data_IF_277434859632
#
_entry.id   IF_277434859632
#
_cell.length_a   1.000
_cell.length_b   1.000
_cell.length_c   1.000
_cell.angle_alpha   90.00
_cell.angle_beta   90.00
_cell.angle_gamma   90.00
#
_symmetry.space_group_name_H-M   'P 1'
#
loop_
_entity.id
_entity.type
_entity.pdbx_description
1 polymer ?
#
# COMPACT_ATOMS: atom_id res chain seq x y z
N UNK A 1 23.27 9.20 -32.17
CA UNK A 1 22.42 8.37 -31.05
C UNK A 1 21.18 9.62 -30.65
N UNK A 2 19.92 8.80 -31.17
CA UNK A 2 18.56 9.14 -31.22
C UNK A 2 18.12 9.67 -29.54
N UNK A 3 17.65 10.71 -29.55
CA UNK A 3 17.07 11.22 -28.27
C UNK A 3 16.39 10.77 -28.37
N UNK A 4 15.52 9.82 -26.86
CA UNK A 4 14.56 8.50 -27.14
C UNK A 4 13.45 9.61 -26.28
N UNK A 5 12.67 9.84 -27.14
CA UNK A 5 11.23 10.67 -26.42
C UNK A 5 10.61 10.17 -25.40
N UNK A 6 10.65 10.73 -24.39
CA UNK A 6 9.84 9.98 -23.00
C UNK A 6 8.18 10.03 -23.14
N UNK A 7 8.00 9.08 -23.16
CA UNK A 7 6.19 8.39 -23.40
C UNK A 7 5.93 8.20 -24.42
N UNK A 8 7.29 7.89 -25.51
CA UNK A 8 6.99 7.00 -26.57
C UNK A 8 7.55 5.94 -27.05
N UNK A 9 9.09 5.48 -26.53
CA UNK A 9 9.62 4.44 -26.85
C UNK A 9 10.17 3.99 -25.08
N UNK A 10 9.98 2.50 -25.44
CA UNK A 10 10.72 1.96 -23.88
C UNK A 10 11.86 2.33 -23.76
N UNK A 11 12.06 2.71 -23.06
CA UNK A 11 13.57 3.28 -21.54
C UNK A 11 14.16 2.48 -20.59
N UNK A 12 14.42 1.77 -20.92
CA UNK A 12 15.70 0.41 -19.77
C UNK A 12 16.74 0.71 -19.41
N UNK A 13 17.43 1.71 -20.05
CA UNK A 13 18.72 2.75 -19.55
C UNK A 13 18.35 4.12 -18.88
N UNK A 14 17.72 4.47 -18.04
CA UNK A 14 17.54 6.28 -17.98
C UNK A 14 18.58 7.14 -18.41
N UNK A 15 20.09 6.41 -18.26
CA UNK A 15 21.34 7.19 -18.17
C UNK A 15 21.03 7.79 -19.93
N UNK A 16 20.46 7.30 -20.78
CA UNK A 16 20.54 7.57 -21.73
C UNK A 16 19.63 9.36 -22.10
N UNK A 17 18.77 9.66 -21.09
CA UNK A 17 17.95 10.81 -21.16
C UNK A 17 18.81 11.68 -20.68
N UNK A 18 20.00 11.50 -19.85
CA UNK A 18 20.94 12.54 -18.93
C UNK A 18 20.42 12.64 -17.71
N UNK A 19 21.31 13.16 -16.69
CA UNK A 19 20.96 13.55 -15.61
C UNK A 19 19.83 14.56 -15.21
N UNK A 20 19.74 15.85 -15.59
CA UNK A 20 18.51 16.39 -15.02
C UNK A 20 17.02 15.41 -15.48
N UNK A 21 17.12 14.66 -16.64
CA UNK A 21 15.67 14.18 -17.12
C UNK A 21 15.45 12.87 -15.93
N UNK A 22 16.57 12.62 -15.77
CA UNK A 22 16.70 10.94 -14.69
C UNK A 22 15.79 12.08 -13.11
N UNK A 23 16.61 12.77 -13.24
CA UNK A 23 15.68 13.45 -11.51
C UNK A 23 14.86 13.89 -11.53
N UNK A 24 14.25 14.69 -12.94
CA UNK A 24 12.82 15.20 -12.88
C UNK A 24 11.47 13.71 -12.43
N UNK A 25 12.47 12.70 -13.70
CA UNK A 25 11.14 11.32 -13.79
C UNK A 25 10.87 10.85 -12.04
N UNK A 26 12.36 10.71 -11.40
CA UNK A 26 12.71 10.83 -9.55
C UNK A 26 11.85 11.32 -8.83
N UNK A 27 11.52 12.57 -9.21
CA UNK A 27 10.79 13.63 -8.26
C UNK A 27 9.15 13.37 -9.30
N UNK A 28 9.00 12.91 -9.99
CA UNK A 28 7.60 12.59 -10.75
C UNK A 28 7.22 11.10 -9.66
N UNK A 29 8.38 9.83 -9.64
CA UNK A 29 7.89 8.90 -8.81
C UNK A 29 7.69 9.14 -7.30
N UNK A 30 8.43 10.14 -7.00
CA UNK A 30 8.05 10.71 -5.60
C UNK A 30 6.74 11.14 -5.03
N UNK A 31 6.03 12.17 -6.24
CA UNK A 31 5.25 12.56 -5.81
C UNK A 31 3.99 11.69 -6.10
N UNK A 32 4.02 10.57 -6.85
CA UNK A 32 2.85 9.80 -6.91
C UNK A 32 3.03 9.02 -6.19
N UNK A 33 3.84 8.85 -5.12
CA UNK A 33 3.67 7.83 -4.13
C UNK A 33 3.51 8.30 -2.93
N UNK A 34 3.62 9.58 -2.91
CA UNK A 34 3.42 11.07 -1.88
C UNK A 34 2.03 10.83 -0.93
N UNK A 35 0.99 10.98 -2.11
CA UNK A 35 -0.76 11.08 -1.15
C UNK A 35 -0.93 9.80 -0.98
N UNK A 36 -0.48 8.55 -1.07
CA UNK A 36 -1.07 7.33 -0.81
C UNK A 36 0.26 7.11 0.55
N UNK A 37 1.67 7.58 0.82
CA UNK A 37 2.12 7.19 1.36
C UNK A 37 2.11 8.14 3.25
N UNK A 38 1.38 9.33 2.79
CA UNK A 38 1.39 10.08 3.97
C UNK A 38 -0.34 9.90 4.38
N UNK A 39 -1.00 9.26 3.85
CA UNK A 39 -2.38 8.97 4.45
C UNK A 39 -2.78 7.87 5.05
N UNK A 40 -1.53 6.62 5.30
CA UNK A 40 -1.91 5.48 5.95
C UNK A 40 -1.20 6.05 7.71
N UNK A 41 0.12 6.82 8.10
CA UNK A 41 0.01 7.16 9.43
C UNK A 41 -0.76 8.28 9.54
N UNK A 42 -1.46 8.49 8.81
CA UNK A 42 -2.83 9.82 9.26
C UNK A 42 -4.07 8.91 9.94
N UNK A 43 -3.86 7.74 9.26
CA UNK A 43 -5.11 7.14 9.60
C UNK A 43 -4.96 6.03 10.81
N UNK A 44 -3.41 5.45 11.19
CA UNK A 44 -3.14 4.68 11.85
C UNK A 44 -2.55 5.72 12.98
N UNK A 45 -2.29 6.26 12.71
CA UNK A 45 -1.78 6.97 14.27
C UNK A 45 -0.01 7.48 14.33
N UNK A 46 0.41 6.79 13.41
CA UNK A 46 1.80 6.14 13.41
C UNK A 46 2.72 7.74 12.52
N UNK A 47 3.77 7.87 12.50
CA UNK A 47 4.37 9.24 11.95
C UNK A 47 5.15 9.25 10.95
N UNK A 48 4.73 10.40 10.12
CA UNK A 48 5.02 10.43 8.74
C UNK A 48 6.56 10.57 8.64
N UNK A 49 7.36 11.27 9.05
CA UNK A 49 8.54 11.88 8.89
C UNK A 49 8.78 10.36 8.90
N UNK A 50 9.09 9.50 9.69
CA UNK A 50 9.43 8.06 10.09
C UNK A 50 8.91 7.25 8.86
N UNK A 51 7.69 7.00 8.49
CA UNK A 51 6.92 6.53 7.02
C UNK A 51 7.81 6.60 6.22
N UNK A 52 7.72 7.53 5.70
CA UNK A 52 8.74 8.53 4.26
C UNK A 52 10.11 8.19 4.37
N UNK A 53 11.11 8.03 5.63
CA UNK A 53 12.30 7.26 5.86
C UNK A 53 12.20 5.94 5.25
N UNK A 54 11.83 5.22 6.09
CA UNK A 54 11.66 3.64 5.95
C UNK A 54 10.50 3.22 4.40
N UNK A 55 9.61 3.93 3.82
CA UNK A 55 9.54 4.07 2.15
C UNK A 55 10.77 4.14 1.60
N UNK A 56 11.05 5.40 1.59
CA UNK A 56 12.55 5.30 0.82
C UNK A 56 14.07 4.18 1.16
N UNK A 57 14.12 3.68 2.26
CA UNK A 57 14.74 2.61 2.19
C UNK A 57 14.36 1.58 2.48
N UNK A 58 13.40 1.02 2.56
CA UNK A 58 12.53 -0.34 1.93
C UNK A 58 12.62 -0.17 0.62
N UNK A 59 12.20 0.76 0.07
CA UNK A 59 12.34 0.72 -1.17
C UNK A 59 13.80 0.13 -2.37
N UNK A 60 14.92 1.21 -1.18
CA UNK A 60 16.17 0.89 -1.25
C UNK A 60 16.98 -0.58 -0.84
N UNK A 61 16.34 -1.27 -0.22
CA UNK A 61 16.57 -2.63 0.35
C UNK A 61 16.17 -3.74 -0.42
N UNK A 62 14.66 -3.06 -1.25
CA UNK A 62 14.03 -3.90 -2.00
C UNK A 62 15.20 -4.30 -3.49
N UNK A 63 15.69 -2.92 -4.23
CA UNK A 63 16.12 -2.72 -5.32
C UNK A 63 17.45 -3.97 -4.86
N UNK A 64 17.82 -3.83 -3.52
CA UNK A 64 19.04 -4.15 -3.43
C UNK A 64 18.79 -5.97 -3.40
N UNK A 65 17.72 -6.92 -2.61
CA UNK A 65 17.19 -8.01 -2.71
C UNK A 65 17.02 -8.33 -4.26
N UNK A 66 15.88 -7.61 -4.89
CA UNK A 66 16.13 -7.74 -6.35
C UNK A 66 17.11 -7.47 -7.61
N UNK A 67 17.84 -7.29 -7.16
CA UNK A 67 19.34 -7.25 -8.26
C UNK A 67 19.23 -5.58 -9.20
N UNK A 68 18.38 -5.13 -8.54
CA UNK A 68 17.95 -3.91 -9.05
C UNK A 68 17.42 -4.08 -10.21
N UNK A 69 16.51 -4.78 -10.98
CA UNK A 69 15.93 -5.35 -11.79
C UNK A 69 14.43 -4.93 -11.74
N UNK A 70 13.38 -4.89 -10.47
CA UNK A 70 12.07 -4.16 -10.52
C UNK A 70 12.07 -3.16 -10.12
N UNK A 71 11.23 -2.10 -11.40
CA UNK A 71 10.68 -0.40 -10.94
C UNK A 71 10.00 -0.71 -10.07
N UNK A 72 9.95 -1.29 -9.22
CA UNK A 72 8.65 -0.96 -8.15
C UNK A 72 8.92 0.12 -6.84
N UNK A 73 8.66 0.82 -6.06
CA UNK A 73 8.50 1.87 -4.95
C UNK A 73 7.60 1.06 -3.87
N UNK A 74 8.50 1.16 -3.02
CA UNK A 74 7.51 0.85 -1.38
C UNK A 74 7.12 1.53 -0.96
N UNK A 75 5.81 2.09 -0.37
CA UNK A 75 5.23 2.97 0.27
C UNK A 75 4.17 2.05 1.41
N UNK A 76 3.69 2.95 2.26
CA UNK A 76 2.82 2.67 3.25
C UNK A 76 1.41 1.43 3.15
N UNK A 77 1.49 0.49 3.72
CA UNK A 77 0.27 -0.26 3.13
C UNK A 77 -1.00 -0.11 3.67
N UNK A 78 -1.73 0.05 2.95
CA UNK A 78 -3.61 0.27 3.49
C UNK A 78 -3.95 -0.52 4.16
N UNK A 79 -3.38 -2.25 3.66
CA UNK A 79 -4.14 -3.51 4.68
C UNK A 79 -3.81 -3.65 5.89
N UNK A 80 -2.88 -2.88 6.33
CA UNK A 80 -2.56 -2.61 7.85
C UNK A 80 -3.54 -2.23 8.86
N UNK A 81 -3.79 -1.03 8.48
CA UNK A 81 -4.66 -0.18 8.83
C UNK A 81 -5.50 -0.64 10.10
N UNK A 82 -6.56 -1.77 9.39
CA UNK A 82 -7.67 -2.44 10.00
C UNK A 82 -6.69 -2.95 11.70
N UNK A 83 -5.25 -3.56 11.04
CA UNK A 83 -4.74 -4.42 12.39
C UNK A 83 -3.99 -2.53 13.29
N UNK A 84 -3.53 -2.02 13.21
CA UNK A 84 -3.32 -0.87 13.86
C UNK A 84 -4.45 -0.45 14.66
N UNK A 85 -5.57 -0.09 14.00
CA UNK A 85 -6.68 0.73 14.57
C UNK A 85 -7.43 -0.52 15.60
N UNK A 86 -7.17 -2.07 15.12
CA UNK A 86 -7.43 -2.79 16.35
C UNK A 86 -6.54 -2.77 17.30
N UNK A 87 -5.52 -3.04 17.39
CA UNK A 87 -4.67 -2.97 18.76
C UNK A 87 -4.78 -1.96 18.86
N UNK A 88 -4.63 -0.49 18.76
CA UNK A 88 -4.82 0.71 19.32
C UNK A 88 -6.05 0.97 20.54
N UNK A 89 -7.39 0.25 19.76
CA UNK A 89 -8.51 0.65 19.83
C UNK A 89 -8.99 0.21 21.52
N UNK A 90 -9.10 1.32 22.36
CA UNK A 90 -9.28 0.99 24.34
C UNK A 90 -11.07 1.29 24.07
N UNK A 91 -11.56 1.46 23.77
CA UNK A 91 -13.07 1.33 23.61
C UNK A 91 -13.64 1.88 22.66
N UNK A 92 -14.99 2.75 22.65
CA UNK A 92 -16.24 3.04 22.26
C UNK A 92 -16.90 4.27 23.17
N UNK A 93 -16.95 5.65 21.92
CA UNK A 93 -17.33 6.55 21.83
C UNK A 93 -19.10 6.27 21.92
N UNK A 94 -20.07 7.42 22.82
CA UNK A 94 -21.18 7.22 22.84
C UNK A 94 -22.05 7.58 21.10
N UNK A 95 -21.39 8.05 20.69
CA UNK A 95 -21.55 8.23 18.87
C UNK A 95 -20.81 6.89 18.26
N UNK A 96 -20.35 5.91 18.94
CA UNK A 96 -20.05 4.82 18.08
C UNK A 96 -18.43 5.08 17.43
N UNK A 97 -17.95 5.98 17.75
CA UNK A 97 -16.55 6.61 17.62
C UNK A 97 -15.17 5.79 18.29
N UNK A 98 -14.07 5.10 17.60
CA UNK A 98 -13.42 4.45 18.81
C UNK A 98 -12.58 5.17 19.30
N UNK A 99 -12.15 5.09 20.75
CA UNK A 99 -11.08 5.52 21.54
C UNK A 99 -9.79 4.79 21.06
N UNK A 100 -8.98 5.28 20.58
CA UNK A 100 -7.30 5.13 20.62
C UNK A 100 -6.34 5.48 21.28
N UNK A 101 -5.80 4.49 21.43
CA UNK A 101 -4.29 5.06 22.75
C UNK A 101 -3.09 4.60 22.01
N UNK A 102 -2.57 5.62 21.31
CA UNK A 102 -1.23 5.52 20.71
C UNK A 102 -0.17 5.03 21.35
N UNK A 103 -0.61 4.80 22.78
CA UNK A 103 1.43 3.99 22.81
C UNK A 103 1.03 2.34 23.03
N UNK A 104 -0.40 2.00 22.66
CA UNK A 104 -0.06 0.62 21.98
C UNK A 104 0.48 0.55 20.39
N UNK A 105 0.74 1.57 20.00
CA UNK A 105 1.16 1.44 18.32
C UNK A 105 2.77 0.94 18.12
N UNK A 106 3.48 0.42 19.51
CA UNK A 106 4.85 -0.01 19.58
C UNK A 106 4.49 -2.12 19.62
N UNK A 107 3.37 -2.29 19.94
CA UNK A 107 3.19 -3.26 19.74
C UNK A 107 2.09 -4.15 18.41
N UNK A 108 1.65 -2.77 17.95
CA UNK A 108 1.11 -3.06 16.44
C UNK A 108 2.08 -3.49 15.87
N UNK A 109 3.02 -2.37 15.75
CA UNK A 109 4.34 -2.44 14.56
C UNK A 109 5.12 -3.93 15.24
N UNK A 110 5.10 -4.39 16.02
CA UNK A 110 5.46 -5.72 16.60
C UNK A 110 4.92 -6.98 15.90
N UNK A 111 3.85 -6.73 15.93
CA UNK A 111 2.74 -7.60 15.15
C UNK A 111 3.10 -7.69 13.78
N UNK A 112 3.33 -6.79 13.03
CA UNK A 112 3.63 -5.95 11.88
C UNK A 112 4.66 -6.74 11.41
N UNK A 113 6.09 -6.14 12.09
CA UNK A 113 7.24 -6.77 12.02
C UNK A 113 7.42 -8.48 11.40
N UNK A 114 6.46 -9.49 12.84
CA UNK A 114 5.81 -10.60 12.63
C UNK A 114 5.84 -10.80 11.31
N UNK A 115 4.43 -10.02 10.83
CA UNK A 115 3.75 -10.23 9.25
C UNK A 115 4.77 -10.30 8.58
N UNK A 116 5.54 -9.26 8.51
CA UNK A 116 6.87 -9.10 7.50
C UNK A 116 7.98 -10.07 7.35
N UNK A 117 7.55 -11.12 8.80
CA UNK A 117 8.84 -12.66 8.80
C UNK A 117 7.74 -13.49 7.98
N UNK A 118 6.55 -13.71 7.80
CA UNK A 118 5.73 -14.20 6.88
C UNK A 118 5.87 -14.49 5.32
N UNK A 119 6.10 -13.29 4.90
CA UNK A 119 6.92 -13.59 3.65
C UNK A 119 8.15 -13.56 3.05
N UNK A 120 8.91 -14.28 4.13
CA UNK A 120 10.10 -15.32 4.06
C UNK A 120 9.93 -16.63 3.68
N UNK A 121 8.32 -17.03 4.56
CA UNK A 121 7.67 -18.52 4.44
C UNK A 121 7.49 -18.41 3.15
N UNK A 122 6.48 -17.59 2.31
CA UNK A 122 6.02 -17.62 0.83
C UNK A 122 7.30 -17.85 -0.02
N UNK A 123 8.35 -16.30 0.20
CA UNK A 123 9.62 -16.26 -0.43
C UNK A 123 10.24 -17.83 -0.52
N UNK A 124 10.36 -18.53 0.16
CA UNK A 124 10.97 -19.73 0.55
C UNK A 124 9.91 -20.68 0.02
N UNK A 125 8.79 -20.85 0.00
CA UNK A 125 7.73 -21.94 -0.77
C UNK A 125 7.92 -21.85 -2.47
N UNK A 126 7.98 -20.23 -3.30
CA UNK A 126 8.57 -20.22 -4.60
C UNK A 126 9.90 -20.77 -4.92
N UNK A 127 10.98 -20.43 -3.80
CA UNK A 127 11.98 -20.87 -4.45
C UNK A 127 12.03 -22.44 -4.21
N UNK A 128 11.60 -23.15 -3.43
CA UNK A 128 11.69 -24.61 -3.42
C UNK A 128 10.96 -25.46 -4.65
N UNK A 129 9.20 -24.88 -4.31
CA UNK A 129 8.55 -25.34 -5.59
C UNK A 129 8.33 -25.17 -6.84
N UNK A 130 8.92 -23.55 -6.92
CA UNK A 130 9.14 -23.06 -8.23
C UNK A 130 7.63 -22.07 -8.47
N UNK A 131 7.21 -21.15 -9.13
CA UNK A 131 6.32 -20.00 -9.68
C UNK A 131 5.05 -20.62 -9.93
N UNK A 132 5.28 -22.16 -10.61
CA UNK A 132 3.65 -22.73 -11.37
C UNK A 132 3.06 -23.48 -10.11
N UNK A 133 3.52 -24.02 -9.22
CA UNK A 133 2.79 -25.03 -8.31
C UNK A 133 2.94 -24.16 -7.23
N UNK A 134 3.59 -22.92 -6.86
CA UNK A 134 2.94 -22.04 -5.61
C UNK A 134 2.00 -20.69 -6.46
N UNK A 135 1.53 -20.43 -7.37
CA UNK A 135 0.32 -19.74 -8.30
C UNK A 135 -0.88 -20.30 -8.45
N UNK A 136 -0.18 -21.61 -7.72
CA UNK A 136 -1.88 -22.73 -8.20
C UNK A 136 -2.72 -21.79 -6.87
N UNK A 137 -2.26 -21.86 -5.85
CA UNK A 137 -2.83 -21.12 -4.95
C UNK A 137 -3.37 -19.86 -4.79
N UNK A 138 -2.96 -18.97 -5.47
CA UNK A 138 -3.50 -17.33 -6.16
C UNK A 138 -3.43 -17.11 -7.22
N UNK A 139 -4.19 -17.85 -7.78
CA UNK A 139 -5.25 -17.50 -9.34
C UNK A 139 -5.91 -16.18 -9.35
N UNK A 140 -6.17 -15.63 -10.14
CA UNK A 140 -7.06 -14.26 -10.18
C UNK A 140 -8.23 -14.30 -9.55
N UNK A 141 -8.87 -15.74 -9.39
CA UNK A 141 -10.17 -15.70 -8.45
C UNK A 141 -9.96 -15.72 -7.07
N UNK A 142 -9.14 -15.91 -6.29
CA UNK A 142 -8.43 -15.04 -5.27
C UNK A 142 -7.81 -13.91 -5.00
N UNK A 143 -6.96 -13.56 -6.36
CA UNK A 143 -5.87 -12.00 -5.75
C UNK A 143 -7.35 -11.02 -5.83
N UNK A 144 -8.02 -11.30 -7.17
CA UNK A 144 -8.72 -10.16 -7.54
C UNK A 144 -9.91 -9.54 -6.41
N UNK A 145 -10.80 -10.40 -5.88
CA UNK A 145 -11.73 -10.24 -4.60
C UNK A 145 -10.65 -9.50 -3.46
N UNK A 146 -9.68 -10.23 -2.89
CA UNK A 146 -9.24 -9.80 -2.24
C UNK A 146 -9.02 -8.20 -1.79
N UNK A 147 -8.37 -8.08 -3.26
CA UNK A 147 -7.83 -6.53 -3.08
C UNK A 147 -8.76 -5.64 -4.13
N UNK A 148 -10.29 -6.72 -4.15
CA UNK A 148 -11.53 -5.27 -3.99
C UNK A 148 -11.73 -5.08 -2.93
N UNK A 149 -11.52 -6.29 -1.86
CA UNK A 149 -11.99 -5.87 -0.33
C UNK A 149 -11.27 -5.42 0.13
N UNK A 150 -10.29 -5.19 0.07
CA UNK A 150 -9.24 -3.83 0.58
C UNK A 150 -9.51 -2.81 0.77
N UNK A 151 -9.74 -2.17 -0.52
CA UNK A 151 -10.19 -1.23 -0.49
C UNK A 151 -11.68 -0.74 0.30
N UNK A 152 -12.73 -2.05 -0.62
CA UNK A 152 -13.68 -1.80 0.11
C UNK A 152 -14.13 -1.64 1.78
N UNK A 153 -12.95 -2.34 2.37
CA UNK A 153 -13.39 -2.38 3.73
C UNK A 153 -12.85 -1.26 4.69
N UNK A 154 -11.93 -0.39 3.93
CA UNK A 154 -11.53 1.26 4.65
C UNK A 154 -12.27 2.03 3.95
N UNK A 155 -13.48 1.89 3.25
CA UNK A 155 -14.54 2.94 2.92
C UNK A 155 -15.21 3.60 3.90
N UNK A 156 -15.76 2.56 5.13
CA UNK A 156 -16.40 3.48 6.28
C UNK A 156 -15.21 4.28 6.93
N UNK A 157 -13.89 3.98 6.99
CA UNK A 157 -13.12 5.04 7.40
C UNK A 157 -12.53 6.47 6.69
N UNK A 158 -13.30 6.39 5.50
CA UNK A 158 -13.02 7.66 4.49
C UNK A 158 -14.26 8.44 4.57
N UNK A 159 -15.65 7.86 4.67
CA UNK A 159 -16.72 8.44 5.01
C UNK A 159 -16.99 9.18 6.19
N UNK A 160 -16.67 8.51 7.46
CA UNK A 160 -16.11 9.07 8.83
C UNK A 160 -15.52 10.50 8.91
N UNK A 161 -14.52 10.19 8.17
CA UNK A 161 -13.62 11.78 7.66
C UNK A 161 -14.28 12.56 6.72
N UNK A 162 -15.09 11.86 5.96
CA UNK A 162 -15.74 13.07 5.21
C UNK A 162 -16.71 13.74 5.95
N UNK A 163 -17.31 13.16 6.70
CA UNK A 163 -17.85 13.83 7.73
C UNK A 163 -17.61 15.07 8.77
N UNK A 164 -16.30 14.84 8.80
CA UNK A 164 -15.95 16.39 9.58
C UNK A 164 -16.02 17.57 8.73
N UNK A 165 -16.32 17.51 7.47
CA UNK A 165 -16.66 18.94 6.70
C UNK A 165 -16.75 18.18 4.90
N UNK A 166 -18.10 18.10 4.67
CA UNK A 166 -18.77 17.50 3.41
C UNK A 166 -18.22 18.37 2.57
N UNK A 167 -18.11 20.00 2.24
CA UNK A 167 -17.78 20.69 1.21
C UNK A 167 -16.05 20.39 0.95
N UNK A 168 -15.14 20.22 1.80
CA UNK A 168 -13.89 20.23 2.02
C UNK A 168 -13.57 18.96 1.21
N UNK A 169 -14.29 18.01 1.67
CA UNK A 169 -13.92 16.06 0.85
C UNK A 169 -14.79 16.17 -0.73
N UNK A 170 -15.62 16.86 -0.75
CA UNK A 170 -16.44 17.04 -2.24
C UNK A 170 -15.22 17.88 -3.02
N UNK A 171 -15.03 18.95 -2.30
CA UNK A 171 -13.61 19.70 -3.39
C UNK A 171 -12.22 18.90 -3.59
N UNK A 172 -12.29 17.77 -2.47
CA UNK A 172 -10.96 17.12 -2.76
C UNK A 172 -11.28 15.71 -4.05
N UNK A 173 -12.52 15.12 -3.94
CA UNK A 173 -13.05 14.72 -4.55
C UNK A 173 -12.84 15.19 -5.96
N UNK A 174 -13.70 16.03 -6.01
CA UNK A 174 -13.72 16.75 -7.79
C UNK A 174 -12.36 17.25 -8.43
N UNK A 175 -11.59 17.95 -7.42
CA UNK A 175 -9.79 17.61 -8.12
C UNK A 175 -9.26 16.79 -8.32
N UNK A 176 -9.66 15.57 -7.75
CA UNK A 176 -8.93 14.30 -7.59
C UNK A 176 -9.47 13.64 -9.54
N UNK A 177 -10.89 13.52 -9.62
CA UNK A 177 -11.70 12.84 -10.47
C UNK A 177 -11.14 14.58 -11.79
N UNK A 178 -10.61 15.30 -11.80
CA UNK A 178 -10.76 16.70 -12.45
C UNK A 178 -9.86 15.94 -13.29
N UNK A 179 -8.35 16.11 -12.45
CA UNK A 179 -7.24 15.84 -12.68
C UNK A 179 -6.84 14.47 -13.56
N UNK A 180 -7.47 13.34 -13.16
CA UNK A 180 -7.78 12.50 -13.82
C UNK A 180 -8.12 11.90 -14.83
N UNK A 181 -9.45 13.09 -15.14
CA UNK A 181 -10.21 12.69 -16.47
C UNK A 181 -9.57 14.22 -17.61
N UNK A 182 -9.02 14.91 -17.04
CA UNK A 182 -9.08 16.26 -17.80
C UNK A 182 -7.41 16.27 -17.86
N UNK A 183 -6.40 15.82 -16.46
CA UNK A 183 -5.09 16.54 -16.82
C UNK A 183 -4.28 15.98 -18.09
N UNK A 184 -3.08 17.14 -17.90
CA UNK A 184 -2.12 16.43 -19.08
C UNK A 184 -0.94 16.41 -18.35
N UNK A 185 0.03 16.00 -19.08
CA UNK A 185 1.30 15.42 -18.43
C UNK A 185 1.59 15.21 -17.09
N UNK A 186 1.99 15.51 -16.08
CA UNK A 186 2.43 15.68 -15.05
C UNK A 186 1.01 15.30 -14.12
N UNK A 187 0.30 16.58 -14.03
CA UNK A 187 -1.06 16.58 -13.61
C UNK A 187 -1.54 15.50 -13.48
N UNK A 188 -1.85 14.29 -14.37
CA UNK A 188 -2.20 13.46 -15.07
C UNK A 188 -1.77 12.33 -14.26
N UNK A 189 -0.45 12.41 -13.58
CA UNK A 189 -0.07 11.32 -12.88
C UNK A 189 0.04 11.58 -11.48
N UNK A 190 -0.14 12.77 -10.97
CA UNK A 190 -0.24 13.25 -9.48
C UNK A 190 -1.70 13.28 -8.87
N UNK A 191 -2.62 13.30 -9.44
CA UNK A 191 -4.03 13.39 -9.47
C UNK A 191 -4.21 13.65 -7.70
N UNK A 192 -3.81 12.50 -6.95
CA UNK A 192 -4.30 12.61 -5.58
C UNK A 192 -3.08 13.15 -4.61
N UNK A 193 -2.04 13.86 -4.84
CA UNK A 193 -1.59 14.82 -4.43
C UNK A 193 -2.34 16.32 -4.82
N UNK A 194 -2.53 16.69 -6.15
CA UNK A 194 -3.16 17.38 -6.86
C UNK A 194 -4.71 17.61 -5.15
N UNK A 195 -5.26 16.44 -5.23
CA UNK A 195 -6.64 16.15 -4.57
C UNK A 195 -6.32 16.79 -3.38
N UNK A 196 -5.26 16.05 -2.38
CA UNK A 196 -4.95 16.91 -1.45
C UNK A 196 -4.32 18.37 -1.06
N UNK A 197 -3.70 18.93 -2.21
CA UNK A 197 -2.56 20.43 -1.76
C UNK A 197 -4.17 21.45 -1.99
N UNK A 198 -4.84 20.79 -3.19
CA UNK A 198 -6.12 21.86 -3.45
C UNK A 198 -6.97 21.78 -2.55
N UNK A 199 -7.59 21.14 -2.06
CA UNK A 199 -8.82 20.61 -1.14
C UNK A 199 -8.18 21.38 0.67
N UNK A 200 -6.76 20.85 0.52
CA UNK A 200 -6.20 21.45 1.94
C UNK A 200 -5.76 22.86 1.80
N UNK A 201 -5.23 23.37 0.99
CA UNK A 201 -5.73 25.19 0.72
C UNK A 201 -6.56 25.48 1.08
N UNK A 202 -7.69 24.79 -0.07
CA UNK A 202 -9.42 25.14 0.48
C UNK A 202 -9.65 25.54 1.56
N UNK A 203 -9.95 24.40 2.37
CA UNK A 203 -9.67 24.12 3.85
C UNK A 203 -9.26 25.73 4.89
N UNK A 204 -7.85 25.52 4.20
CA UNK A 204 -6.87 26.89 5.36
C UNK A 204 -7.79 28.15 4.81
N UNK A 205 -8.42 28.28 3.60
CA UNK A 205 -9.21 29.78 2.76
C UNK A 205 -10.19 29.53 3.98
N UNK A 206 -11.10 28.83 3.95
CA UNK A 206 -12.78 28.73 4.36
C UNK A 206 -12.73 28.70 5.62
N UNK A 207 -11.96 27.72 6.24
CA UNK A 207 -12.24 27.87 8.14
C UNK A 207 -10.72 28.13 8.75
N UNK A 208 -10.95 29.38 9.34
CA UNK A 208 -9.74 30.12 10.43
C UNK A 208 -9.92 29.01 11.38
N UNK A 209 -10.09 27.93 12.10
CA UNK A 209 -10.21 27.69 12.31
C UNK A 209 -8.46 26.22 12.30
N UNK A 210 -9.16 25.89 10.92
CA UNK A 210 -8.10 24.68 10.49
C UNK A 210 -7.04 25.58 9.88
N UNK A 211 -7.12 26.75 9.41
CA UNK A 211 -5.74 27.90 9.37
C UNK A 211 -4.72 28.08 10.38
N UNK A 212 -5.51 27.88 11.92
CA UNK A 212 -5.15 28.62 13.20
C UNK A 212 -3.94 26.60 13.35
N UNK A 213 -4.55 25.67 12.85
CA UNK A 213 -3.80 24.45 13.45
C UNK A 213 -2.95 24.58 12.65
N UNK A 214 -3.14 24.24 11.24
CA UNK A 214 -2.05 24.36 10.75
C UNK A 214 -1.14 25.26 10.90
N UNK A 215 -0.98 26.89 11.33
CA UNK A 215 0.21 27.63 11.54
C UNK A 215 0.72 27.17 12.75
N UNK A 216 0.48 26.95 13.81
CA UNK A 216 0.86 26.08 14.67
C UNK A 216 1.67 25.35 14.50
N UNK A 217 1.35 24.12 14.21
CA UNK A 217 1.68 22.79 14.05
C UNK A 217 3.06 23.20 13.39
N UNK A 218 3.26 24.45 11.96
CA UNK A 218 4.45 24.10 11.15
C UNK A 218 5.07 25.00 11.86
N UNK A 219 4.79 26.34 12.45
CA UNK A 219 5.64 27.21 13.31
C UNK A 219 6.27 26.30 14.51
N UNK A 220 5.85 25.45 15.39
CA UNK A 220 6.34 25.09 16.41
C UNK A 220 7.33 24.02 15.47
N UNK A 221 6.95 23.43 14.69
CA UNK A 221 8.02 22.36 14.18
C UNK A 221 9.85 22.53 13.95
N UNK A 222 10.55 22.28 13.76
CA UNK A 222 11.88 22.81 13.64
C UNK A 222 12.01 22.09 12.13
N UNK A 223 13.21 22.76 11.73
CA UNK A 223 13.81 22.81 9.89
C UNK A 223 14.63 21.27 9.93
N UNK A 224 15.28 20.67 10.72
CA UNK A 224 15.92 19.55 10.92
C UNK A 224 15.67 18.42 11.86
N UNK A 225 15.70 17.54 12.28
CA UNK A 225 15.24 16.37 12.56
C UNK A 225 15.50 15.62 12.79
N UNK A 226 15.71 14.18 13.63
CA UNK A 226 15.57 13.00 13.38
C UNK A 226 13.99 12.55 12.94
N UNK A 227 13.78 11.78 11.67
CA UNK A 227 12.43 11.23 11.86
C UNK A 227 12.54 10.05 12.28
N UNK A 228 12.52 9.60 13.26
CA UNK A 228 12.31 8.69 14.25
C UNK A 228 11.52 8.88 15.21
N UNK A 229 10.06 8.52 16.02
CA UNK A 229 9.68 8.75 17.32
C UNK A 229 9.60 7.32 17.91
N UNK A 230 10.80 7.36 18.51
CA UNK A 230 11.38 6.61 19.38
C UNK A 230 10.18 5.16 19.81
N UNK A 231 9.04 6.17 20.45
CA UNK A 231 7.91 5.69 21.35
C UNK A 231 7.30 4.48 20.89
N UNK A 232 7.04 4.88 19.37
CA UNK A 232 6.47 3.82 18.61
C UNK A 232 7.39 2.70 18.02
N UNK A 233 8.40 2.49 18.23
CA UNK A 233 9.39 1.29 18.14
C UNK A 233 9.50 0.36 18.69
N UNK A 234 9.87 -0.94 17.99
CA UNK A 234 9.97 -2.07 18.92
C UNK A 234 11.03 -1.93 19.88
N UNK A 235 11.92 -1.52 19.94
CA UNK A 235 13.21 -1.74 20.55
C UNK A 235 12.51 -0.76 21.57
N UNK A 236 11.63 0.28 21.83
CA UNK A 236 11.42 1.22 22.75
C UNK A 236 10.18 0.51 23.29
N UNK A 237 9.71 -0.80 23.16
CA UNK A 237 8.70 -1.67 23.78
C UNK A 237 9.26 -2.62 24.24
N UNK A 238 10.53 -2.97 23.93
CA UNK A 238 11.41 -4.11 25.17
C UNK A 238 12.07 -3.54 25.99
N UNK A 239 12.49 -2.30 25.77
CA UNK A 239 13.30 -1.32 26.81
C UNK A 239 12.46 -0.86 28.17
N UNK A 240 11.24 -1.56 28.45
CA UNK A 240 10.04 -1.52 29.47
C UNK A 240 9.42 -2.80 29.74
N UNK A 241 8.53 -2.93 30.96
CA UNK A 241 7.65 -3.84 30.99
C UNK A 241 7.37 -4.27 30.13
N UNK A 242 7.14 -5.31 29.39
CA UNK A 242 6.22 -5.57 28.39
C UNK A 242 4.78 -6.41 28.49
N UNK A 243 4.19 -6.34 28.40
CA UNK A 243 2.59 -6.72 28.34
C UNK A 243 2.87 -8.10 27.42
N UNK A 244 2.76 -9.39 27.93
CA UNK A 244 2.74 -10.40 27.12
C UNK A 244 1.48 -10.66 26.48
N UNK A 245 0.64 -10.71 26.93
CA UNK A 245 -1.21 -10.52 26.27
C UNK A 245 -1.27 -9.92 25.47
N UNK A 246 -1.03 -8.30 25.83
CA UNK A 246 -1.19 -7.67 24.18
C UNK A 246 -0.28 -7.85 23.15
N UNK A 247 0.90 -7.99 23.60
CA UNK A 247 1.98 -8.56 22.32
C UNK A 247 1.43 -9.66 21.67
N UNK A 248 1.28 -11.19 22.14
CA UNK A 248 0.35 -12.27 21.89
C UNK A 248 -1.15 -11.80 20.96
N UNK A 249 -1.63 -10.73 21.20
CA UNK A 249 -3.10 -10.18 20.58
C UNK A 249 -2.50 -9.11 19.39
N UNK A 250 -1.85 -9.04 19.52
CA UNK A 250 -1.15 -7.61 18.81
C UNK A 250 -0.89 -8.90 16.91
N UNK A 251 0.06 -9.83 17.98
CA UNK A 251 0.51 -10.95 16.69
C UNK A 251 -0.39 -11.14 16.04
N UNK A 252 -1.34 -12.04 17.12
CA UNK A 252 -2.39 -12.65 16.29
C UNK A 252 -3.56 -12.35 15.73
N UNK A 253 -4.06 -10.46 15.80
CA UNK A 253 -4.92 -10.51 15.23
C UNK A 253 -3.63 -9.78 13.82
N UNK A 254 -2.79 -9.03 13.54
CA UNK A 254 -2.18 -8.19 12.65
C UNK A 254 -1.41 -9.84 11.36
N UNK A 255 -0.95 -10.63 12.24
CA UNK A 255 -0.19 -11.74 11.01
C UNK A 255 -1.15 -12.45 10.10
N UNK A 256 -2.24 -12.61 10.18
CA UNK A 256 -2.99 -13.33 9.23
C UNK A 256 -3.51 -12.28 8.09
N UNK A 257 -3.52 -10.56 8.40
CA UNK A 257 -3.13 -9.98 7.34
C UNK A 257 -2.38 -9.67 6.42
N UNK A 258 -1.14 -10.57 7.01
CA UNK A 258 0.19 -10.60 5.99
C UNK A 258 -0.18 -11.50 4.89
N UNK A 259 -1.18 -12.35 5.10
CA UNK A 259 -1.86 -13.09 3.43
C UNK A 259 -2.62 -12.07 2.82
N UNK A 260 -3.37 -11.10 2.68
CA UNK A 260 -3.51 -10.41 1.83
C UNK A 260 -2.84 -9.10 1.29
N UNK A 261 -1.83 -8.95 1.94
CA UNK A 261 -0.90 -8.39 1.34
C UNK A 261 0.25 -9.04 0.69
N UNK A 262 0.20 -10.28 1.01
CA UNK A 262 1.43 -10.72 0.05
C UNK A 262 0.58 -11.11 -1.13
N UNK A 263 -0.94 -11.13 -1.23
CA UNK A 263 -1.41 -11.40 -2.57
C UNK A 263 -1.59 -10.18 -3.32
N UNK A 264 -1.69 -9.32 -2.56
CA UNK A 264 -1.70 -7.45 -2.93
C UNK A 264 -0.13 -7.84 -4.20
N UNK A 265 1.06 -8.00 -3.50
CA UNK A 265 2.58 -8.02 -3.93
C UNK A 265 2.46 -8.98 -4.97
N UNK A 266 1.81 -10.14 -5.55
CA UNK A 266 1.99 -10.88 -6.35
C UNK A 266 0.94 -10.03 -7.70
N UNK A 267 0.00 -9.42 -7.60
CA UNK A 267 -0.82 -8.91 -8.06
C UNK A 267 0.28 -7.52 -8.55
N UNK A 268 0.66 -6.39 -7.92
CA UNK A 268 1.51 -5.80 -8.46
C UNK A 268 2.93 -5.88 -9.10
N UNK A 269 3.04 -7.02 -8.83
CA UNK A 269 4.32 -7.70 -9.57
C UNK A 269 4.17 -8.16 -10.89
N UNK A 270 3.30 -8.65 -10.92
CA UNK A 270 2.49 -8.85 -12.21
C UNK A 270 1.75 -8.34 -13.35
N UNK A 271 1.47 -6.66 -12.65
CA UNK A 271 1.49 -5.69 -13.61
C UNK A 271 2.50 -5.03 -13.79
N UNK A 272 3.37 -4.60 -13.05
CA UNK A 272 5.09 -3.98 -13.31
C UNK A 272 5.42 -4.75 -14.58
N UNK A 273 5.30 -6.36 -14.07
CA UNK A 273 5.66 -7.04 -15.46
C UNK A 273 5.19 -7.03 -16.60
N UNK A 274 3.91 -6.73 -16.45
CA UNK A 274 3.02 -6.27 -17.93
C UNK A 274 3.21 -5.06 -18.29
N UNK A 275 3.48 -4.22 -17.53
CA UNK A 275 3.79 -2.59 -17.72
C UNK A 275 4.98 -2.60 -18.45
N UNK A 276 6.11 -3.14 -18.10
CA UNK A 276 7.65 -3.39 -18.33
C UNK A 276 8.10 -4.00 -19.60
N UNK A 277 7.29 -4.97 -19.87
CA UNK A 277 7.08 -6.17 -20.77
C UNK A 277 8.65 -6.82 -20.49
N UNK A 278 8.56 -7.40 -19.15
CA UNK A 278 9.04 -8.44 -18.37
C UNK A 278 8.87 -9.13 -17.66
N UNK A 279 9.35 -10.26 -17.50
CA UNK A 279 8.87 -11.12 -16.56
C UNK A 279 9.83 -11.35 -15.02
N UNK A 280 9.16 -10.39 -14.15
CA UNK A 280 9.88 -10.31 -12.80
C UNK A 280 9.81 -11.22 -11.81
N UNK A 281 8.50 -11.86 -12.40
CA UNK A 281 7.95 -13.44 -11.53
C UNK A 281 9.00 -14.24 -12.07
N UNK A 282 9.90 -14.37 -12.54
CA UNK A 282 10.95 -15.43 -13.08
C UNK A 282 12.39 -14.72 -12.35
N UNK A 283 12.25 -13.85 -13.19
CA UNK A 283 13.95 -13.23 -13.16
C UNK A 283 13.70 -11.71 -12.66
N UNK A 284 14.11 -11.20 -11.17
CA UNK A 284 14.58 -11.57 -10.46
C UNK A 284 13.79 -13.09 -9.69
N UNK A 285 12.62 -13.06 -10.11
CA UNK A 285 12.02 -14.01 -8.95
C UNK A 285 10.79 -13.56 -7.98
N UNK A 286 9.77 -14.29 -7.63
CA UNK A 286 9.02 -13.60 -6.96
C UNK A 286 9.96 -13.88 -5.15
N UNK A 287 10.17 -15.23 -5.16
CA UNK A 287 11.03 -15.81 -4.09
C UNK A 287 11.87 -14.45 -3.83
N UNK A 288 12.48 -13.28 -4.51
CA UNK A 288 13.33 -12.17 -4.28
C UNK A 288 12.41 -10.87 -4.12
N UNK A 289 11.87 -10.47 -4.88
CA UNK A 289 10.25 -9.74 -4.89
C UNK A 289 9.57 -9.95 -3.24
N UNK A 290 9.00 -11.00 -2.66
CA UNK A 290 8.48 -11.21 -1.70
C UNK A 290 9.53 -11.27 -0.20
N UNK A 291 10.76 -11.49 -0.61
CA UNK A 291 11.62 -11.13 0.57
C UNK A 291 11.79 -9.77 0.86
N UNK A 292 12.33 -9.15 -0.36
CA UNK A 292 11.98 -8.03 -0.53
C UNK A 292 11.32 -6.94 0.38
N UNK A 293 10.07 -7.22 -0.10
CA UNK A 293 8.66 -6.71 0.62
C UNK A 293 8.25 -7.11 2.24
N UNK A 294 9.09 -7.97 2.64
CA UNK A 294 9.00 -8.55 3.75
C UNK A 294 9.90 -8.13 4.57
N UNK A 295 11.08 -8.04 4.15
CA UNK A 295 12.10 -7.55 5.07
C UNK A 295 12.02 -5.91 5.09
N UNK A 296 11.52 -5.54 3.83
CA UNK A 296 10.80 -3.91 4.32
C UNK A 296 10.15 -3.60 5.20
N UNK A 297 8.64 -4.44 5.00
CA UNK A 297 7.70 -4.23 6.31
C UNK A 297 8.41 -4.53 7.61
N UNK A 298 9.09 -5.64 7.65
CA UNK A 298 9.59 -5.70 9.23
C UNK A 298 10.95 -4.82 9.83
N UNK A 299 11.50 -4.46 8.51
CA UNK A 299 12.50 -3.49 8.90
C UNK A 299 11.66 -1.74 9.36
N UNK A 300 11.16 -1.51 8.66
CA UNK A 300 10.15 -0.46 9.09
C UNK A 300 9.66 -0.05 10.03
N UNK A 301 8.72 -1.58 10.24
CA UNK A 301 7.76 -1.70 11.71
C UNK A 301 8.88 -1.83 13.04
N UNK A 302 10.07 -2.27 13.08
CA UNK A 302 10.71 -2.19 14.05
C UNK A 302 10.91 -0.80 14.38
N UNK A 303 11.57 0.16 13.55
CA UNK A 303 11.44 1.68 14.00
C UNK A 303 9.42 2.40 13.99
N UNK A 304 8.84 1.70 14.52
CA UNK A 304 7.54 2.25 14.43
C UNK A 304 7.33 3.11 13.02
N UNK A 305 7.52 2.53 11.86
CA UNK A 305 6.97 3.04 10.47
C UNK A 305 5.94 1.87 10.36
N UNK A 306 4.76 2.03 9.20
CA UNK A 306 4.18 1.03 9.09
C UNK A 306 4.62 0.06 7.83
N UNK A 307 3.64 -0.95 7.81
CA UNK A 307 4.41 -1.73 6.82
C UNK A 307 4.28 -1.34 5.17
N UNK A 308 5.45 -1.78 4.54
CA UNK A 308 5.43 -1.28 3.40
C UNK A 308 4.71 -2.66 2.64
N UNK A 309 4.75 -1.78 1.40
CA UNK A 309 4.25 -2.89 0.14
C UNK A 309 4.46 -2.37 -1.02
N UNK A 310 4.61 -2.91 -2.14
CA UNK A 310 4.70 -2.35 -3.60
C UNK A 310 3.33 -1.50 -3.99
N UNK A 311 3.47 -0.20 -5.00
CA UNK A 311 2.45 0.36 -4.93
C UNK A 311 2.39 0.76 -6.49
N UNK A 312 1.27 0.32 -6.50
CA UNK A 312 0.59 0.42 -7.71
C UNK A 312 0.56 1.89 -8.37
N UNK A 313 0.17 2.73 -7.93
CA UNK A 313 0.33 4.48 -8.86
C UNK A 313 1.65 4.86 -8.94
N UNK A 314 3.00 4.61 -8.59
CA UNK A 314 4.17 4.35 -9.55
C UNK A 314 4.39 3.06 -10.47
N UNK A 315 3.60 2.08 -10.74
CA UNK A 315 3.02 1.59 -12.13
C UNK A 315 2.42 2.43 -12.98
N UNK A 316 1.53 3.24 -12.16
CA UNK A 316 0.99 4.24 -13.72
C UNK A 316 1.63 5.15 -14.08
N UNK A 317 2.45 5.62 -13.45
CA UNK A 317 4.31 6.20 -14.16
C UNK A 317 4.84 5.86 -14.80
N UNK A 318 5.27 4.42 -14.63
CA UNK A 318 6.07 3.39 -15.33
C UNK A 318 5.27 3.71 -16.68
N UNK A 319 3.99 3.39 -16.90
CA UNK A 319 3.20 3.19 -18.03
C UNK A 319 3.24 4.22 -18.93
N UNK A 320 2.93 5.96 -18.20
CA UNK A 320 3.04 6.87 -18.69
C UNK A 320 3.72 7.44 -19.75
N UNK A 321 4.77 7.54 -18.68
CA UNK A 321 6.51 7.74 -19.05
C UNK A 321 7.20 6.46 -20.07
N UNK A 322 6.93 5.93 -19.78
CA UNK A 322 7.40 4.27 -20.56
C UNK A 322 9.78 4.25 -20.34
N UNK A 323 9.56 5.02 -19.18
CA UNK A 323 10.62 4.87 -18.59
C UNK A 323 11.00 3.72 -17.04
N UNK A 324 11.20 2.46 -18.02
CA UNK A 324 11.35 1.28 -16.67
C UNK A 324 12.75 0.96 -16.09
N UNK A 325 13.24 2.15 -16.03
CA UNK A 325 14.72 1.83 -15.40
C UNK A 325 14.51 1.96 -14.16
N UNK A 326 15.01 1.11 -12.92
CA UNK A 326 15.08 1.40 -11.33
C UNK A 326 15.77 2.39 -10.80
N UNK A 327 16.61 3.15 -11.59
CA UNK A 327 17.67 3.71 -11.48
C UNK A 327 16.86 5.35 -11.18
N UNK A 328 15.66 5.32 -11.95
CA UNK A 328 14.75 6.56 -11.44
C UNK A 328 13.86 6.00 -9.65
N UNK A 329 13.41 5.57 -9.43
CA UNK A 329 12.70 4.64 -8.57
C UNK A 329 13.92 4.95 -7.47
N UNK A 330 15.06 4.85 -7.45
CA UNK A 330 15.92 4.92 -6.43
C UNK A 330 16.08 6.50 -6.52
N UNK A 331 16.07 7.16 -7.29
CA UNK A 331 16.38 8.57 -6.91
C UNK A 331 15.16 9.63 -6.16
N UNK A 332 13.67 8.79 -6.45
CA UNK A 332 12.70 8.66 -5.76
C UNK A 332 12.77 8.59 -4.35
N UNK A 333 13.43 7.32 -3.57
CA UNK A 333 13.68 6.89 -2.78
C UNK A 333 14.69 7.95 -1.51
N UNK A 334 15.40 8.03 -2.71
CA UNK A 334 16.39 8.94 -1.83
C UNK A 334 16.01 10.31 -1.61
N UNK A 335 14.90 10.75 -2.25
CA UNK A 335 14.52 12.82 -2.34
C UNK A 335 13.56 11.95 -0.96
N UNK A 336 13.29 11.04 -0.68
CA UNK A 336 12.19 10.90 0.15
C UNK A 336 12.96 10.61 1.67
N UNK A 337 13.97 9.87 1.39
CA UNK A 337 14.87 9.62 2.79
C UNK A 337 15.14 11.47 3.20
N UNK A 338 15.55 12.03 2.14
CA UNK A 338 15.75 13.15 2.43
C UNK A 338 14.84 14.63 2.69
N UNK A 339 13.62 13.92 2.41
CA UNK A 339 12.63 14.88 3.20
C UNK A 339 12.15 14.41 4.30
N UNK A 340 12.34 13.26 4.66
CA UNK A 340 12.13 12.59 5.89
C UNK A 340 12.86 13.58 7.22
N UNK A 341 13.90 13.88 6.85
CA UNK A 341 14.64 14.86 8.03
C UNK A 341 14.09 15.98 8.07
N UNK A 342 12.88 16.48 7.20
CA UNK A 342 12.40 18.01 7.76
C UNK A 342 11.24 17.83 8.49
N UNK A 343 10.94 17.89 9.63
CA UNK A 343 9.81 18.01 10.77
C UNK A 343 8.97 18.93 10.65
N UNK A 344 9.06 20.11 10.04
CA UNK A 344 8.01 21.45 9.10
C UNK A 344 7.22 20.55 8.53
N UNK A 345 7.74 19.71 7.13
CA UNK A 345 7.40 18.96 6.47
C UNK A 345 6.46 17.75 6.92
N UNK A 346 6.56 17.29 7.96
CA UNK A 346 6.10 16.15 8.81
C UNK A 346 4.85 16.92 9.43
N UNK A 347 4.76 17.65 9.78
CA UNK A 347 3.88 18.62 10.75
C UNK A 347 3.27 19.20 9.82
N UNK A 348 3.26 20.09 8.56
CA UNK A 348 2.21 20.66 7.59
C UNK A 348 1.50 18.96 7.35
N UNK A 349 2.27 18.28 6.80
CA UNK A 349 1.19 16.88 6.48
C UNK A 349 0.23 16.60 7.71
N UNK A 350 1.13 16.07 8.76
CA UNK A 350 -0.05 15.86 10.00
C UNK A 350 -1.04 17.11 10.37
N UNK A 351 -1.23 17.93 10.45
CA UNK A 351 -1.71 18.93 10.16
C UNK A 351 -3.26 19.13 9.56
N UNK A 352 -3.17 18.15 8.28
CA UNK A 352 -4.00 17.62 6.93
C UNK A 352 -5.14 18.17 7.64
N UNK A 353 -6.19 18.65 7.23
CA UNK A 353 -7.52 18.79 7.74
C UNK A 353 -8.27 16.90 7.42
N UNK A 354 -9.09 16.67 8.42
CA UNK A 354 -9.26 15.34 8.37
C UNK A 354 -10.18 15.02 7.24
N UNK A 355 -11.44 16.07 6.51
CA UNK A 355 -12.03 15.87 5.68
C UNK A 355 -11.38 16.06 4.81
N UNK A 356 -9.99 16.29 4.22
CA UNK A 356 -9.18 16.24 3.78
C UNK A 356 -8.86 15.06 2.84
N UNK A 357 -8.32 14.57 4.13
CA UNK A 357 -8.03 13.06 4.05
C UNK A 357 -9.38 12.03 3.87
N UNK A 358 -10.71 12.22 4.03
CA UNK A 358 -11.62 11.51 3.93
C UNK A 358 -12.20 11.68 2.76
N UNK A 359 -12.26 12.83 1.74
CA UNK A 359 -12.74 13.12 0.17
C UNK A 359 -11.34 12.08 -0.38
N UNK A 360 -9.83 12.48 -0.10
CA UNK A 360 -9.10 11.58 -0.99
C UNK A 360 -9.13 10.53 -0.95
N UNK A 361 -9.00 9.84 0.62
CA UNK A 361 -9.23 8.38 0.71
C UNK A 361 -10.11 7.38 -0.19
N UNK A 362 -11.69 8.36 -0.40
CA UNK A 362 -12.87 7.47 -1.16
C UNK A 362 -12.33 7.17 -2.45
N UNK A 363 -11.51 8.00 -2.96
CA UNK A 363 -11.23 7.88 -4.34
C UNK A 363 -10.00 6.87 -4.44
N UNK A 364 -9.27 7.17 -3.26
CA UNK A 364 -7.81 6.26 -3.39
C UNK A 364 -8.69 4.54 -3.29
N UNK A 365 -9.11 4.26 -1.77
CA UNK A 365 -10.07 3.43 -1.95
C UNK A 365 -10.51 2.22 -3.08
N UNK A 366 -11.58 3.42 -3.58
CA UNK A 366 -12.10 3.04 -5.00
C UNK A 366 -11.40 2.89 -6.58
N UNK A 367 -10.47 3.07 -6.19
CA UNK A 367 -8.92 2.65 -6.92
C UNK A 367 -8.24 1.36 -6.74
N UNK A 368 -7.94 1.59 -5.63
CA UNK A 368 -7.40 0.15 -5.06
C UNK A 368 -8.49 -1.18 -5.27
N UNK A 369 -9.52 -0.82 -5.03
CA UNK A 369 -10.88 -2.04 -5.60
C UNK A 369 -10.80 -2.22 -6.95
N UNK A 370 -10.38 -0.71 -7.93
CA UNK A 370 -10.90 -1.13 -8.99
C UNK A 370 -9.82 -1.94 -9.70
N UNK A 371 -8.45 -1.45 -9.44
CA UNK A 371 -7.12 -2.79 -9.28
C UNK A 371 -7.46 -4.56 -9.66
N UNK A 372 -8.58 -4.17 -8.48
CA UNK A 372 -8.81 -5.94 -7.83
C UNK A 372 -10.04 -6.18 -9.40
N UNK A 373 -10.55 -5.37 -9.74
CA UNK A 373 -11.64 -5.41 -10.66
C UNK A 373 -11.34 -5.93 -11.93
N UNK A 374 -9.93 -4.78 -12.46
CA UNK A 374 -8.95 -5.19 -13.33
C UNK A 374 -8.56 -6.57 -13.60
N UNK A 375 -8.02 -6.66 -12.57
CA UNK A 375 -7.41 -8.10 -12.16
C UNK A 375 -7.78 -9.54 -12.77
N UNK A 376 -9.57 -9.36 -12.35
CA UNK A 376 -10.23 -10.05 -12.71
C UNK A 376 -10.36 -10.69 -13.97
N UNK A 377 -11.05 -9.64 -14.84
CA UNK A 377 -10.83 -8.91 -16.21
C UNK A 377 -10.00 -9.30 -17.21
N UNK A 378 -8.72 -8.60 -16.78
CA UNK A 378 -7.81 -8.74 -17.69
C UNK A 378 -7.75 -10.12 -18.03
N UNK A 379 -7.86 -11.12 -16.83
CA UNK A 379 -7.10 -12.47 -16.25
C UNK A 379 -8.75 -13.19 -17.32
N UNK A 380 -9.46 -12.97 -17.45
CA UNK A 380 -10.83 -13.52 -18.41
C UNK A 380 -11.47 -13.92 -17.30
N UNK A 381 -11.05 -14.31 -15.65
CA UNK A 381 -11.88 -15.04 -14.87
C UNK A 381 -13.29 -15.42 -14.92
N UNK A 382 -13.95 -16.86 -15.20
CA UNK A 382 -15.17 -16.90 -15.67
C UNK A 382 -16.25 -16.79 -14.62
N UNK A 383 -17.16 -15.90 -14.19
CA UNK A 383 -18.32 -16.21 -13.33
C UNK A 383 -19.59 -16.99 -14.02
N UNK A 384 -19.28 -17.56 -15.19
CA UNK A 384 -20.01 -18.57 -15.35
C UNK A 384 -19.73 -20.11 -14.64
N UNK A 385 -18.79 -20.26 -13.89
CA UNK A 385 -18.34 -21.22 -13.58
C UNK A 385 -18.59 -20.98 -11.85
N UNK A 386 -19.75 -21.93 -11.27
CA UNK A 386 -20.23 -21.70 -9.95
C UNK A 386 -19.74 -21.55 -8.86
N UNK A 387 -18.61 -22.65 -9.32
CA UNK A 387 -17.03 -22.62 -8.22
C UNK A 387 -16.46 -21.39 -8.23
N UNK A 388 -16.24 -20.26 -9.27
CA UNK A 388 -15.81 -18.94 -8.70
C UNK A 388 -16.92 -17.97 -8.69
N UNK A 389 -17.94 -18.06 -8.95
CA UNK A 389 -18.92 -17.12 -7.98
C UNK A 389 -18.59 -17.55 -6.75
N UNK A 390 -18.29 -18.82 -6.19
CA UNK A 390 -18.84 -19.36 -4.55
C UNK A 390 -17.40 -18.21 -3.99
N UNK A 391 -16.25 -18.68 -4.60
CA UNK A 391 -15.11 -17.99 -3.98
C UNK A 391 -15.01 -16.59 -3.95
N UNK A 392 -15.56 -16.36 -4.85
CA UNK A 392 -15.45 -14.65 -5.08
C UNK A 392 -16.52 -14.23 -4.06
N UNK A 393 -17.85 -14.77 -4.02
CA UNK A 393 -18.92 -14.02 -3.46
C UNK A 393 -18.42 -14.02 -1.66
N UNK A 394 -17.64 -15.30 -1.27
CA UNK A 394 -17.27 -15.55 0.00
C UNK A 394 -16.20 -14.87 0.46
N UNK A 395 -14.91 -14.65 -0.53
CA UNK A 395 -14.37 -13.55 -0.09
C UNK A 395 -15.03 -12.15 0.00
N UNK A 396 -15.55 -11.51 -0.76
CA UNK A 396 -16.24 -10.26 -0.36
C UNK A 396 -16.94 -10.19 0.66
N UNK A 397 -18.14 -10.88 0.62
CA UNK A 397 -18.91 -10.84 1.96
C UNK A 397 -18.39 -11.04 3.21
N UNK A 398 -17.42 -12.24 3.49
CA UNK A 398 -16.54 -12.54 4.60
C UNK A 398 -15.69 -11.48 5.33
N UNK A 399 -15.06 -10.77 4.00
CA UNK A 399 -14.37 -9.65 4.21
C UNK A 399 -15.35 -8.25 5.06
N UNK A 400 -15.97 -7.48 4.12
CA UNK A 400 -16.93 -6.76 4.14
C UNK A 400 -17.91 -7.11 5.59
N UNK A 401 -18.75 -8.35 5.85
CA UNK A 401 -19.51 -8.60 6.42
C UNK A 401 -19.09 -8.46 8.04
N UNK A 402 -17.71 -9.21 8.18
CA UNK A 402 -16.68 -9.10 9.18
C UNK A 402 -16.20 -8.04 9.72
N UNK A 403 -15.65 -7.08 9.10
CA UNK A 403 -15.35 -5.77 9.06
C UNK A 403 -16.68 -4.45 10.11
N UNK A 404 -17.60 -4.71 9.03
CA UNK A 404 -18.43 -3.64 9.84
C UNK A 404 -19.37 -4.61 10.86
N UNK A 405 -19.74 -5.96 11.33
CA UNK A 405 -20.05 -6.63 12.26
C UNK A 405 -19.34 -7.10 13.33
N UNK A 406 -18.58 -6.98 13.91
CA UNK A 406 -17.29 -7.10 14.38
C UNK A 406 -15.97 -8.28 13.75
N UNK A 407 -14.76 -7.99 14.64
CA UNK A 407 -14.10 -9.21 14.29
C UNK A 407 -14.68 -10.20 14.74
N UNK A 408 -14.25 -11.58 14.57
CA UNK A 408 -14.42 -13.09 14.64
C UNK A 408 -13.22 -12.79 16.49
N UNK A 409 -13.83 -13.45 16.72
CA UNK A 409 -13.22 -13.30 18.29
C UNK A 409 -12.93 -14.71 18.86
N UNK A 410 -11.86 -15.49 18.70
CA UNK A 410 -11.31 -16.83 19.23
C UNK A 410 -10.32 -16.70 20.53
N UNK A 411 -11.15 -17.14 21.36
CA UNK A 411 -10.03 -16.54 22.87
C UNK A 411 -9.25 -14.99 22.87
N UNK A 412 -8.44 -15.23 22.47
CA UNK A 412 -7.25 -13.71 23.10
C UNK A 412 -6.74 -13.51 21.11
N UNK A 413 -7.25 -13.95 20.52
CA UNK A 413 -7.17 -13.63 18.77
C UNK A 413 -8.69 -13.29 18.47
N UNK A 414 -8.47 -12.16 17.85
CA UNK A 414 -9.15 -11.28 17.00
C UNK A 414 -8.65 -11.44 15.34
N UNK A 415 -9.98 -11.56 14.34
CA UNK A 415 -9.54 -12.00 13.12
C UNK A 415 -10.24 -11.10 12.38
N UNK A 416 -9.66 -10.42 11.96
CA UNK A 416 -10.17 -9.06 10.68
C UNK A 416 -10.62 -9.66 9.33
N UNK A 417 -12.03 -9.14 9.06
CA UNK A 417 -12.56 -9.61 7.66
C UNK A 417 -11.37 -10.10 6.83
N UNK A 418 -10.74 -8.90 6.44
CA UNK A 418 -9.65 -9.01 5.87
C UNK A 418 -9.02 -10.83 5.66
N UNK A 419 -8.44 -11.20 6.57
CA UNK A 419 -7.79 -12.45 7.13
C UNK A 419 -8.41 -13.32 7.09
N UNK A 420 -9.16 -13.57 7.34
CA UNK A 420 -10.86 -14.57 7.35
C UNK A 420 -11.00 -14.86 6.07
N UNK A 421 -11.38 -13.89 4.86
CA UNK A 421 -11.95 -14.10 3.64
C UNK A 421 -10.19 -14.31 3.05
N UNK A 422 -8.88 -14.04 3.15
CA UNK A 422 -7.82 -14.47 2.89
C UNK A 422 -7.87 -16.36 2.69
N UNK A 423 -7.88 -16.54 4.28
CA UNK A 423 -7.63 -17.83 4.46
C UNK A 423 -8.72 -18.63 3.52
N UNK A 424 -9.76 -18.24 3.98
CA UNK A 424 -11.57 -19.00 3.06
C UNK A 424 -11.14 -19.03 1.88
N UNK A 425 -10.37 -17.86 0.99
CA UNK A 425 -10.43 -18.15 -0.42
C UNK A 425 -9.51 -19.09 -0.90
N UNK A 426 -8.49 -19.21 0.00
CA UNK A 426 -7.21 -19.49 -0.52
C UNK A 426 -7.69 -21.26 -0.12
N UNK A 427 -8.08 -21.75 0.97
CA UNK A 427 -9.16 -22.78 1.00
C UNK A 427 -9.85 -22.98 0.57
N UNK A 428 -10.73 -22.28 -0.42
CA UNK A 428 -11.54 -22.76 -1.47
C UNK A 428 -11.14 -22.93 -2.46
N UNK A 429 -10.32 -22.58 -2.75
CA UNK A 429 -9.53 -22.51 -4.22
C UNK A 429 -8.77 -23.70 -4.40
N UNK A 430 -8.28 -24.40 -3.24
CA UNK A 430 -7.56 -25.48 -2.93
C UNK A 430 -8.33 -26.43 -2.56
N UNK A 431 -9.83 -26.79 -2.00
CA UNK A 431 -10.65 -28.18 -1.50
C UNK A 431 -11.32 -28.39 -2.97
N UNK A 432 -12.18 -27.02 -3.83
CA UNK A 432 -13.39 -26.89 -4.62
C UNK A 432 -12.50 -27.53 -6.50
N UNK A 433 -13.45 -28.54 -7.01
CA UNK A 433 -13.15 -28.98 -7.84
C UNK A 433 -13.46 -28.10 -8.90
N UNK A 434 -12.82 -28.24 -10.33
CA UNK A 434 -13.26 -27.70 -11.62
C UNK A 434 -12.34 -26.20 -11.78
N UNK A 435 -11.21 -26.38 -11.25
CA UNK A 435 -10.03 -25.40 -11.53
C UNK A 435 -9.82 -25.30 -13.01
N UNK A 436 -10.25 -23.96 -13.32
CA UNK A 436 -9.84 -23.47 -14.79
C UNK A 436 -8.69 -22.79 -15.12
N UNK A 437 -8.42 -21.72 -13.83
CA UNK A 437 -7.30 -21.06 -14.23
C UNK A 437 -5.49 -22.49 -14.28
N UNK A 438 -5.11 -21.89 -15.43
CA UNK A 438 -3.46 -22.26 -15.08
C UNK A 438 -2.86 -21.47 -15.83
N UNK A 439 -1.94 -21.43 -14.87
CA UNK A 439 -0.73 -20.59 -15.30
C UNK A 439 0.45 -21.48 -15.74
N UNK A 440 0.55 -20.92 -17.49
CA UNK A 440 1.70 -21.38 -18.28
C UNK A 440 2.61 -20.71 -18.13
N UNK A 441 3.98 -20.94 -18.04
CA UNK A 441 5.36 -20.28 -18.46
C UNK A 441 5.72 -20.85 -19.93
N UNK A 442 6.05 -20.30 -20.79
CA UNK A 442 6.46 -20.18 -21.64
C UNK A 442 8.04 -20.73 -21.85
N UNK A 443 8.80 -21.45 -22.20
CA UNK A 443 10.27 -21.83 -22.41
C UNK A 443 11.07 -21.07 -22.17
N UNK A 444 10.83 -19.78 -22.67
CA UNK A 444 11.45 -18.63 -23.07
C UNK A 444 11.13 -17.54 -22.05
N UNK A 445 10.83 -17.43 -20.39
CA UNK A 445 10.32 -16.86 -19.81
C UNK A 445 9.35 -15.66 -19.57
N UNK A 446 8.86 -16.00 -21.02
CA UNK A 446 7.46 -14.91 -20.97
C UNK A 446 6.62 -15.68 -20.16
N UNK A 447 5.52 -14.58 -19.60
CA UNK A 447 4.15 -15.16 -18.98
C UNK A 447 3.47 -15.50 -20.15
N UNK A 448 2.51 -16.60 -20.11
CA UNK A 448 1.38 -16.81 -21.08
C UNK A 448 0.37 -15.95 -20.63
N UNK A 449 0.25 -15.08 -19.47
CA UNK A 449 -0.57 -13.99 -18.90
C UNK A 449 -0.68 -13.02 -20.16
N UNK A 450 -1.04 -13.32 -21.55
CA UNK A 450 -1.17 -12.07 -22.67
C UNK A 450 -1.82 -10.96 -22.06
N UNK A 451 -1.29 -10.06 -21.02
CA UNK A 451 -1.80 -8.92 -20.57
C UNK A 451 -2.03 -8.12 -21.84
N UNK A 452 -2.79 -8.26 -22.74
CA UNK A 452 -3.56 -7.33 -24.02
C UNK A 452 -3.61 -5.97 -23.24
N UNK A 453 -2.34 -5.20 -23.51
CA UNK A 453 -2.84 -3.92 -23.02
C UNK A 453 -4.03 -3.20 -24.22
#
# INVERSE_FOLDING_TARGET
MSKSSIGTEPVYDARTLGKPRMFILGLQHMFAMFGATVLVPALSGLDVATTLLFAGIGTLLFHLLTKGKVPAFLGSSFAFIGGYNAVRTIGTNADGSAIYNNDLLAYACFGVAIAGLMYIILSTLFKIFGVKKVMRYFPPIVTGPIIIAIGLTLSSSAITNCRANWLIAIVAILIVIGFNMWGKGMAKIIPILLGVLGSYIFAIIIDPAERASVAAAVSSAKWFGLPIVWKNSVFHLFAGPVDSGMLWSAVLTIVPLSLATMVEHIGDICAISSTCGKNFMVDPGFHRTLLGDGLATTLASLFGAPANTTYGENTGVLALSRVYDPRVIRIAACIAIVVSFCPKFAALVSAMPTATIGGVSLVLYGMISAVGVRNVVENKVDFTNTRNVIIAALILVLAIGITYSGSIQIGVVSLSGLAVASIVGILLNAILPGKDYTFEQNDQGATSVDFKV
#
